data_IF_043406324514
#
_entry.id   IF_043406324514
#
_cell.length_a   1.000
_cell.length_b   1.000
_cell.length_c   1.000
_cell.angle_alpha   90.00
_cell.angle_beta   90.00
_cell.angle_gamma   90.00
#
_symmetry.space_group_name_H-M   'P 1'
#
loop_
_entity.id
_entity.type
_entity.pdbx_description
1 polymer ?
#
# COMPACT_ATOMS: atom_id res chain seq x y z
N UNK A 1 2.00 -27.81 31.45
CA UNK A 1 0.92 -26.89 31.18
C UNK A 1 0.76 -25.80 31.12
N UNK A 2 1.96 -25.10 30.44
CA UNK A 2 1.99 -23.56 30.63
C UNK A 2 1.29 -22.40 29.79
N UNK A 3 0.39 -21.76 30.26
CA UNK A 3 -0.18 -20.87 29.34
C UNK A 3 0.91 -19.89 29.19
N UNK A 4 1.49 -20.26 27.67
CA UNK A 4 1.60 -18.66 27.07
C UNK A 4 0.94 -17.89 26.47
N UNK A 5 0.53 -17.15 27.17
CA UNK A 5 -0.07 -15.55 26.85
C UNK A 5 0.55 -14.88 26.26
N UNK A 6 0.97 -15.43 25.35
CA UNK A 6 1.73 -13.71 24.29
C UNK A 6 1.10 -12.63 24.45
N UNK A 7 1.52 -12.01 25.27
CA UNK A 7 1.16 -10.52 25.55
C UNK A 7 1.78 -9.61 24.78
N UNK A 8 0.37 -9.20 23.43
CA UNK A 8 0.45 -8.35 22.48
C UNK A 8 1.32 -7.20 23.02
N UNK A 9 2.56 -6.28 22.52
CA UNK A 9 2.85 -5.21 22.92
C UNK A 9 2.94 -4.88 21.41
N UNK A 10 1.43 -3.90 21.79
CA UNK A 10 1.18 -2.79 21.18
C UNK A 10 2.06 -1.82 21.61
N UNK A 11 2.49 -1.21 20.75
CA UNK A 11 2.93 0.11 21.77
C UNK A 11 2.14 1.05 22.42
N UNK A 12 2.04 1.52 23.54
CA UNK A 12 1.24 2.37 24.31
C UNK A 12 1.21 3.57 23.99
N UNK A 13 2.54 3.79 23.40
CA UNK A 13 2.90 5.07 23.22
C UNK A 13 1.72 5.99 22.27
N UNK A 14 0.87 6.98 22.37
CA UNK A 14 0.09 7.93 21.22
C UNK A 14 0.73 9.12 20.61
N UNK A 15 1.57 9.39 21.46
CA UNK A 15 2.75 10.56 21.09
C UNK A 15 4.42 10.05 20.70
N UNK A 16 4.59 10.69 20.32
CA UNK A 16 6.78 10.68 20.21
C UNK A 16 6.68 11.57 19.86
N UNK A 17 7.91 12.23 21.06
CA UNK A 17 8.71 13.66 21.25
C UNK A 17 10.01 13.02 20.47
N UNK A 18 9.68 13.15 18.84
CA UNK A 18 11.36 12.96 17.95
C UNK A 18 11.47 14.36 17.92
N UNK A 19 13.06 14.21 18.21
CA UNK A 19 13.93 15.44 18.22
C UNK A 19 13.42 16.71 16.73
N UNK A 20 13.84 17.66 16.96
CA UNK A 20 13.31 19.18 15.50
C UNK A 20 14.73 18.72 14.66
N UNK A 21 15.61 17.87 14.73
CA UNK A 21 16.64 17.24 13.75
C UNK A 21 15.72 16.12 13.16
N UNK A 22 14.96 15.29 13.40
CA UNK A 22 14.13 14.32 12.82
C UNK A 22 12.57 14.77 12.49
N UNK A 23 11.96 16.08 13.10
CA UNK A 23 10.52 16.51 13.19
C UNK A 23 10.65 17.32 11.45
N UNK A 24 11.75 18.11 11.32
CA UNK A 24 11.78 19.55 10.40
C UNK A 24 11.95 18.94 9.24
N UNK A 25 12.93 17.33 9.04
CA UNK A 25 13.15 17.12 7.69
C UNK A 25 11.60 16.18 6.81
N UNK A 26 11.39 15.18 8.10
CA UNK A 26 10.07 14.62 7.92
C UNK A 26 8.42 15.90 7.34
N UNK A 27 8.46 16.78 7.85
CA UNK A 27 7.72 17.63 7.68
C UNK A 27 7.76 18.28 6.34
N UNK A 28 8.96 18.77 6.06
CA UNK A 28 9.42 18.65 4.79
C UNK A 28 9.00 17.52 3.21
N UNK A 29 9.15 16.95 4.14
CA UNK A 29 9.18 15.59 2.99
C UNK A 29 7.16 15.05 2.62
N UNK A 30 6.37 14.89 3.92
CA UNK A 30 5.10 14.90 4.03
C UNK A 30 4.44 16.31 3.35
N UNK A 31 4.57 17.17 2.82
CA UNK A 31 4.42 18.38 2.26
C UNK A 31 4.91 18.30 1.04
N UNK A 32 5.97 17.98 0.29
CA UNK A 32 6.81 17.61 -0.71
C UNK A 32 5.99 16.75 -1.38
N UNK A 33 5.72 15.35 -0.73
CA UNK A 33 4.64 14.53 -1.56
C UNK A 33 3.28 14.70 -1.44
N UNK A 34 2.84 15.68 -0.63
CA UNK A 34 1.30 15.31 -0.38
C UNK A 34 0.64 14.53 0.31
N UNK A 35 1.18 14.38 1.71
CA UNK A 35 0.59 13.22 2.63
C UNK A 35 1.13 14.20 4.34
N UNK A 36 0.01 13.24 5.40
CA UNK A 36 0.84 13.91 6.54
C UNK A 36 0.75 13.06 7.65
N UNK A 37 1.06 11.57 7.21
CA UNK A 37 0.84 10.22 7.97
C UNK A 37 2.12 10.74 9.23
N UNK A 38 2.20 10.64 10.28
CA UNK A 38 3.54 10.94 11.12
C UNK A 38 4.69 9.32 11.41
N UNK A 39 3.79 8.25 11.43
CA UNK A 39 4.32 6.91 11.25
C UNK A 39 5.24 6.42 9.64
N UNK A 40 5.00 7.40 8.80
CA UNK A 40 5.30 6.94 6.81
C UNK A 40 4.03 6.03 6.49
N UNK A 41 4.02 5.49 5.36
CA UNK A 41 3.35 4.51 4.94
C UNK A 41 3.74 3.43 3.72
N UNK A 42 2.55 2.48 3.46
CA UNK A 42 3.47 1.51 2.17
C UNK A 42 4.56 2.02 1.59
N UNK A 43 4.45 2.98 0.43
CA UNK A 43 5.70 3.06 -0.12
C UNK A 43 6.85 3.61 0.47
N UNK A 44 6.80 4.49 1.44
CA UNK A 44 8.34 5.19 2.33
C UNK A 44 8.91 3.71 3.24
N UNK A 45 7.72 3.32 3.90
CA UNK A 45 8.26 2.48 5.06
C UNK A 45 8.76 0.79 4.47
N UNK A 46 7.83 0.72 2.93
CA UNK A 46 8.19 -0.91 2.35
C UNK A 46 8.79 -0.56 1.23
N UNK A 47 7.98 -0.11 0.10
CA UNK A 47 8.54 0.00 -1.00
C UNK A 47 9.96 0.54 -1.43
N UNK A 48 9.89 1.83 -1.03
CA UNK A 48 11.15 2.39 -0.89
C UNK A 48 12.71 2.02 -0.78
N UNK A 49 12.27 1.33 0.38
CA UNK A 49 12.58 0.36 1.75
C UNK A 49 13.59 -0.87 0.66
N UNK A 50 13.72 -0.80 -0.50
CA UNK A 50 14.59 -1.90 -1.50
C UNK A 50 15.38 -1.49 -2.28
N UNK A 51 16.43 -2.47 -2.49
CA UNK A 51 17.58 -1.42 -3.34
C UNK A 51 17.76 -2.17 -4.85
N UNK A 52 17.83 -1.35 -5.51
CA UNK A 52 17.94 -1.85 -6.89
C UNK A 52 17.49 -3.81 -7.54
N UNK A 53 17.98 -4.08 -6.29
CA UNK A 53 18.02 -5.56 -6.76
C UNK A 53 17.52 -6.30 -5.70
N UNK A 54 16.37 -5.16 -5.13
CA UNK A 54 15.16 -5.77 -4.11
C UNK A 54 15.45 -6.01 -3.27
N UNK A 55 16.71 -6.41 -2.56
CA UNK A 55 17.21 -6.31 -0.91
C UNK A 55 16.86 -5.17 -0.04
N UNK A 56 15.95 -5.69 0.80
CA UNK A 56 15.98 -5.18 2.28
C UNK A 56 16.71 -4.30 2.86
N UNK A 57 16.81 -2.67 2.68
CA UNK A 57 17.54 -2.06 3.14
C UNK A 57 17.93 -1.69 4.55
N UNK A 58 16.50 -0.73 4.92
CA UNK A 58 16.88 -0.48 6.79
C UNK A 58 16.09 -1.89 7.60
N UNK A 59 16.93 -2.94 8.22
CA UNK A 59 15.63 -3.66 8.65
C UNK A 59 15.70 -2.96 10.24
N UNK A 60 14.76 -3.29 10.72
CA UNK A 60 14.09 -3.07 11.82
C UNK A 60 14.70 -3.94 13.10
N UNK A 61 14.97 -5.18 13.06
CA UNK A 61 15.02 -6.23 13.88
C UNK A 61 16.44 -6.48 13.82
N UNK A 62 17.37 -6.18 13.14
CA UNK A 62 19.21 -6.10 13.19
C UNK A 62 19.35 -6.45 14.64
N UNK A 63 19.82 -7.60 14.91
CA UNK A 63 20.67 -8.30 15.80
C UNK A 63 19.62 -9.46 16.98
N UNK A 64 18.51 -9.44 16.03
CA UNK A 64 17.03 -10.42 16.65
C UNK A 64 17.55 -12.04 15.43
N UNK A 65 17.04 -12.66 16.30
CA UNK A 65 16.97 -14.39 15.65
C UNK A 65 16.70 -14.32 13.90
N UNK A 66 17.44 -15.15 13.51
CA UNK A 66 17.34 -15.70 12.16
C UNK A 66 15.59 -15.78 11.62
N UNK A 67 14.99 -16.12 12.53
CA UNK A 67 14.05 -16.67 12.74
C UNK A 67 13.00 -15.43 12.59
N UNK A 68 12.86 -14.41 12.89
CA UNK A 68 12.46 -12.85 13.59
C UNK A 68 13.19 -12.42 12.29
N UNK A 69 14.20 -12.23 11.55
CA UNK A 69 14.76 -11.76 10.56
C UNK A 69 14.50 -11.52 9.18
N UNK A 70 14.04 -13.42 9.09
CA UNK A 70 13.39 -14.21 7.52
C UNK A 70 12.05 -13.66 7.52
N UNK A 71 11.33 -13.73 8.75
CA UNK A 71 9.72 -13.18 8.99
C UNK A 71 9.97 -11.36 8.66
N UNK A 72 10.65 -10.74 8.94
CA UNK A 72 11.15 -9.03 8.30
C UNK A 72 10.79 -8.82 7.25
N UNK A 73 12.18 -10.18 6.38
CA UNK A 73 12.70 -9.73 5.22
C UNK A 73 11.18 -10.06 3.84
N UNK A 74 10.63 -11.32 4.49
CA UNK A 74 9.50 -11.85 4.28
C UNK A 74 8.38 -10.99 4.04
N UNK A 75 7.92 -10.07 5.57
CA UNK A 75 7.04 -9.50 4.98
C UNK A 75 7.07 -7.91 4.15
N UNK A 76 8.66 -7.48 4.51
CA UNK A 76 9.05 -6.23 3.39
C UNK A 76 8.69 -6.84 2.65
N UNK A 77 9.10 -7.57 1.75
CA UNK A 77 8.73 -8.49 0.33
C UNK A 77 7.40 -8.24 -0.61
N UNK A 78 6.58 -8.23 0.39
CA UNK A 78 4.90 -8.79 0.24
C UNK A 78 4.91 -7.43 -0.84
N UNK A 79 4.86 -6.39 -0.23
CA UNK A 79 4.30 -5.01 -1.10
C UNK A 79 5.48 -4.95 -1.94
N UNK A 80 6.43 -4.56 -1.70
CA UNK A 80 7.46 -4.54 -2.52
C UNK A 80 7.03 -5.49 -4.24
N UNK A 81 7.04 -6.33 -3.86
CA UNK A 81 6.58 -7.73 -5.19
C UNK A 81 4.97 -7.49 -5.40
N UNK A 82 4.12 -6.61 -4.97
CA UNK A 82 2.99 -6.53 -5.65
C UNK A 82 3.27 -5.26 -6.11
N UNK A 83 4.20 -3.98 -5.78
CA UNK A 83 4.46 -3.13 -6.39
C UNK A 83 5.03 -3.01 -7.96
N UNK A 84 6.18 -4.03 -7.87
CA UNK A 84 6.83 -4.32 -8.83
C UNK A 84 6.46 -5.38 -10.23
N UNK A 85 5.57 -6.22 -9.60
CA UNK A 85 4.50 -6.76 -10.59
C UNK A 85 3.46 -5.97 -10.96
N UNK A 86 2.91 -5.06 -10.09
CA UNK A 86 1.73 -4.35 -10.66
C UNK A 86 2.13 -3.08 -11.98
N UNK A 87 2.97 -3.09 -11.94
CA UNK A 87 4.38 -2.03 -13.09
C UNK A 87 3.09 -2.77 -14.59
N UNK A 88 3.41 -3.53 -14.56
CA UNK A 88 2.70 -4.19 -15.68
C UNK A 88 1.48 -3.87 -15.83
N UNK A 89 0.92 -4.31 -15.18
CA UNK A 89 -1.03 -3.59 -14.78
C UNK A 89 -1.40 -2.69 -15.45
N UNK A 90 -0.40 -1.43 -14.68
CA UNK A 90 -0.83 0.12 -14.65
C UNK A 90 -0.24 0.36 -16.17
N UNK A 91 0.45 -0.08 -16.57
CA UNK A 91 0.51 -0.05 -18.11
C UNK A 91 -0.59 -0.67 -18.95
N UNK A 92 -1.31 -1.99 -18.77
CA UNK A 92 -2.25 -1.88 -19.91
C UNK A 92 -3.44 -1.79 -18.88
N UNK A 93 -3.88 -0.64 -18.05
CA UNK A 93 -5.04 -0.22 -17.61
C UNK A 93 -4.85 1.26 -18.17
N UNK A 94 -3.73 1.90 -18.23
CA UNK A 94 -3.89 3.09 -19.24
C UNK A 94 -4.08 3.24 -20.33
N UNK A 95 -3.04 1.51 -21.41
CA UNK A 95 -3.41 1.68 -22.63
C UNK A 95 -4.89 1.17 -22.78
N UNK A 96 -5.65 0.25 -22.25
CA UNK A 96 -6.97 0.07 -22.08
C UNK A 96 -8.23 1.07 -22.65
N UNK A 97 -7.76 1.99 -21.70
CA UNK A 97 -8.30 3.62 -21.64
C UNK A 97 -8.08 4.15 -22.75
N UNK A 98 -7.00 3.95 -23.38
CA UNK A 98 -6.72 4.77 -24.68
C UNK A 98 -6.93 4.07 -25.82
N UNK A 99 -6.74 2.83 -26.10
CA UNK A 99 -7.58 1.97 -26.92
C UNK A 99 -9.30 1.81 -27.21
N UNK A 100 -9.94 2.62 -25.76
CA UNK A 100 -11.07 2.75 -25.83
C UNK A 100 -11.50 3.48 -26.05
N UNK A 101 -10.67 5.23 -25.76
CA UNK A 101 -11.87 6.72 -26.42
C UNK A 101 -10.73 6.34 -27.68
N UNK A 102 -10.50 5.58 -28.35
CA UNK A 102 -9.90 5.47 -29.59
C UNK A 102 -10.85 4.53 -30.93
N UNK A 103 -12.22 3.83 -29.81
CA UNK A 103 -13.43 2.86 -30.27
C UNK A 103 -12.14 2.08 -30.86
N UNK A 104 -11.24 1.54 -30.44
CA UNK A 104 -10.78 0.36 -30.71
C UNK A 104 -10.56 -0.63 -30.07
N UNK A 105 -11.79 -1.98 -30.28
CA UNK A 105 -12.53 -2.41 -29.38
C UNK A 105 -11.81 -3.98 -29.18
N UNK A 106 -10.52 -4.31 -30.14
CA UNK A 106 -10.14 -5.82 -29.72
C UNK A 106 -8.67 -4.87 -29.45
N UNK A 107 -8.51 -4.11 -29.28
CA UNK A 107 -6.72 -3.69 -29.18
C UNK A 107 -7.19 -3.22 -27.27
N UNK A 108 -8.37 -2.69 -26.99
CA UNK A 108 -8.77 -2.74 -25.51
C UNK A 108 -8.90 -3.83 -24.94
N UNK A 109 -9.78 -4.89 -25.75
CA UNK A 109 -9.91 -6.30 -25.30
C UNK A 109 -8.85 -7.02 -24.88
N UNK A 110 -7.67 -6.75 -25.75
CA UNK A 110 -6.76 -7.41 -25.60
C UNK A 110 -5.35 -6.52 -24.47
N UNK A 111 -5.73 -5.75 -24.28
CA UNK A 111 -5.07 -5.08 -22.79
C UNK A 111 -5.82 -5.51 -21.59
N UNK A 112 -6.93 -5.43 -21.77
CA UNK A 112 -7.96 -5.75 -20.70
C UNK A 112 -7.70 -7.75 -20.56
N UNK A 113 -7.10 -8.48 -21.26
CA UNK A 113 -6.79 -9.90 -21.06
C UNK A 113 -5.64 -10.01 -20.41
N UNK A 114 -4.71 -8.68 -21.03
CA UNK A 114 -3.17 -8.47 -20.31
C UNK A 114 -3.44 -8.38 -18.67
N UNK A 115 -4.11 -7.69 -18.47
CA UNK A 115 -4.19 -7.29 -16.92
C UNK A 115 -4.68 -8.53 -16.23
N UNK A 116 -5.75 -9.44 -16.74
CA UNK A 116 -6.20 -10.57 -16.29
C UNK A 116 -4.96 -11.22 -15.84
N UNK A 117 -4.38 -11.74 -17.35
CA UNK A 117 -3.57 -12.75 -17.14
C UNK A 117 -2.00 -12.36 -16.24
N UNK A 118 -1.90 -10.97 -15.58
CA UNK A 118 -0.81 -10.35 -14.53
C UNK A 118 -1.24 -10.51 -13.27
N UNK A 119 -2.88 -10.28 -13.37
CA UNK A 119 -3.68 -10.55 -11.76
C UNK A 119 -3.39 -11.38 -11.08
N UNK A 120 -3.22 -13.06 -11.65
CA UNK A 120 -3.19 -14.26 -11.29
C UNK A 120 -1.81 -14.53 -10.76
N UNK A 121 -0.89 -14.19 -11.15
CA UNK A 121 0.65 -14.18 -10.92
C UNK A 121 0.82 -12.83 -9.58
N UNK A 122 0.10 -11.85 -9.53
CA UNK A 122 0.67 -11.16 -8.56
C UNK A 122 -0.20 -11.28 -7.34
N UNK A 123 -1.75 -11.76 -7.45
CA UNK A 123 -2.64 -12.42 -6.39
C UNK A 123 -1.84 -13.36 -5.86
N UNK A 124 -1.50 -14.78 -6.62
CA UNK A 124 -0.26 -15.78 -5.90
C UNK A 124 0.63 -15.72 -4.97
N UNK A 125 1.24 -14.54 -5.52
CA UNK A 125 2.12 -14.23 -5.16
C UNK A 125 1.89 -12.92 -3.34
N UNK A 126 0.95 -12.36 -3.84
CA UNK A 126 -0.07 -12.02 -2.34
C UNK A 126 0.08 -12.62 -1.19
N UNK A 127 -1.08 -13.51 -1.52
CA UNK A 127 -1.63 -14.49 -0.65
C UNK A 127 -0.50 -15.99 -0.42
N UNK A 128 0.03 -16.07 -1.24
CA UNK A 128 0.98 -17.12 -1.49
C UNK A 128 2.59 -16.79 -0.01
N UNK A 129 2.49 -15.14 0.21
CA UNK A 129 3.51 -14.80 1.72
C UNK A 129 2.73 -14.28 2.82
N UNK A 130 1.04 -14.35 2.56
CA UNK A 130 0.20 -13.89 3.71
C UNK A 130 -0.11 -15.66 4.71
N UNK A 131 0.47 -16.30 4.72
CA UNK A 131 0.62 -17.08 5.57
C UNK A 131 1.61 -17.34 6.91
N UNK A 132 1.25 -18.58 7.66
CA UNK A 132 2.44 -18.42 8.91
C UNK A 132 3.83 -18.91 8.67
N UNK A 133 3.68 -19.87 7.74
CA UNK A 133 4.84 -20.86 6.88
C UNK A 133 6.19 -19.59 6.27
N UNK A 134 5.69 -18.71 5.92
CA UNK A 134 6.06 -17.26 5.16
C UNK A 134 6.41 -16.36 6.07
N UNK A 135 5.56 -15.78 7.03
CA UNK A 135 5.36 -14.92 7.76
C UNK A 135 5.15 -15.33 9.09
N UNK A 136 5.72 -16.08 10.21
CA UNK A 136 5.07 -16.29 11.84
C UNK A 136 4.18 -15.49 12.26
N UNK A 137 2.92 -15.86 12.54
CA UNK A 137 2.04 -14.54 12.88
C UNK A 137 2.91 -14.23 14.86
N UNK A 138 3.65 -14.97 15.43
CA UNK A 138 4.10 -14.96 16.28
C UNK A 138 5.05 -13.69 16.60
N UNK A 139 6.09 -14.03 15.55
CA UNK A 139 6.91 -13.15 15.02
C UNK A 139 6.74 -11.87 14.48
N UNK A 140 6.12 -12.03 13.64
CA UNK A 140 5.07 -10.70 13.39
C UNK A 140 4.32 -10.09 14.28
N UNK A 141 3.71 -10.41 15.46
CA UNK A 141 2.97 -9.63 16.74
C UNK A 141 4.00 -9.00 17.60
N UNK A 142 5.05 -9.74 17.71
CA UNK A 142 6.38 -9.52 18.97
C UNK A 142 7.15 -8.38 18.33
N UNK A 143 7.88 -9.04 17.12
CA UNK A 143 8.94 -7.98 16.84
C UNK A 143 8.58 -7.44 15.03
N UNK A 144 7.63 -7.88 14.50
CA UNK A 144 7.88 -7.16 12.68
C UNK A 144 7.19 -6.18 12.81
N UNK A 145 5.73 -6.35 13.60
CA UNK A 145 4.73 -5.62 13.42
C UNK A 145 5.42 -3.82 13.36
N UNK A 146 5.82 -4.05 14.62
CA UNK A 146 6.79 -2.52 15.45
C UNK A 146 6.19 -1.47 15.49
N UNK A 147 6.99 -0.44 14.47
CA UNK A 147 6.35 0.65 13.57
C UNK A 147 5.45 0.89 12.89
N UNK A 148 5.42 -0.40 12.14
CA UNK A 148 4.64 -0.39 10.81
C UNK A 148 3.01 -0.30 11.45
N UNK A 149 2.78 -1.12 12.92
CA UNK A 149 1.63 -0.81 13.30
C UNK A 149 1.62 0.39 14.25
N UNK A 150 2.18 1.15 14.20
CA UNK A 150 2.58 2.41 15.26
C UNK A 150 1.09 3.40 14.98
N UNK A 151 0.37 3.19 15.63
CA UNK A 151 -1.03 4.40 15.43
C UNK A 151 -0.65 5.77 16.38
N UNK A 152 0.46 6.37 16.20
CA UNK A 152 0.65 7.91 16.57
C UNK A 152 -0.31 8.62 16.05
N UNK A 153 -0.22 9.61 17.22
CA UNK A 153 -1.15 10.85 17.09
C UNK A 153 -0.38 12.18 17.61
N UNK A 154 -1.22 13.26 17.31
CA UNK A 154 -1.20 14.64 18.17
C UNK A 154 -1.91 15.59 18.03
N UNK A 155 -2.07 16.40 19.25
CA UNK A 155 -3.48 17.03 19.25
C UNK A 155 -2.77 18.29 18.28
N UNK A 156 -4.55 18.64 17.70
CA UNK A 156 -4.11 19.82 16.65
C UNK A 156 -4.57 21.03 17.67
N UNK A 157 -4.59 22.23 16.72
CA UNK A 157 -4.63 23.35 17.87
C UNK A 157 -5.68 23.49 18.56
N UNK A 158 -7.01 22.92 18.10
CA UNK A 158 -8.31 22.56 18.84
C UNK A 158 -8.05 22.17 19.83
N UNK A 159 -6.84 21.03 19.83
CA UNK A 159 -7.17 19.90 21.13
C UNK A 159 -7.89 18.93 21.12
N UNK A 160 -7.92 18.71 19.83
CA UNK A 160 -8.26 17.23 19.20
C UNK A 160 -6.84 16.71 18.74
N UNK A 161 -7.60 15.32 18.89
CA UNK A 161 -6.62 13.91 18.81
C UNK A 161 -6.52 13.56 17.68
N UNK A 162 -5.64 13.73 16.77
CA UNK A 162 -5.52 12.91 15.26
C UNK A 162 -4.67 12.19 15.45
N UNK A 163 -5.36 10.91 15.41
CA UNK A 163 -4.34 9.31 15.23
C UNK A 163 -4.37 9.18 13.65
N UNK A 164 -3.09 9.16 13.36
CA UNK A 164 -2.92 8.41 11.86
C UNK A 164 -2.41 6.68 12.56
N UNK A 165 -3.39 5.64 11.19
CA UNK A 165 -3.39 4.30 11.04
C UNK A 165 -1.87 4.15 10.85
N UNK A 166 -1.34 3.21 11.27
CA UNK A 166 -0.21 2.68 10.97
C UNK A 166 -0.67 2.10 9.14
N UNK A 167 0.62 1.45 9.13
CA UNK A 167 0.59 0.72 7.33
C UNK A 167 -0.69 -0.09 7.28
N UNK A 168 -0.94 -0.81 5.99
CA UNK A 168 -1.83 -1.37 5.97
C UNK A 168 -1.62 -1.82 4.59
N UNK A 169 -1.93 -3.18 4.04
CA UNK A 169 -2.02 -3.29 2.54
C UNK A 169 -3.11 -2.87 1.88
N UNK A 170 -3.72 -2.07 2.30
CA UNK A 170 -5.28 -1.40 1.42
C UNK A 170 -3.87 -0.20 1.05
N UNK A 171 -3.22 0.39 1.15
CA UNK A 171 -2.23 1.68 1.02
C UNK A 171 -1.48 0.96 -0.32
N UNK A 172 -1.59 -0.43 -0.86
CA UNK A 172 -0.72 -0.45 -1.85
C UNK A 172 -1.77 -0.09 -3.17
N UNK A 173 -0.64 0.44 -4.34
CA UNK A 173 -0.81 1.18 -5.18
C UNK A 173 -1.88 0.56 -5.88
N UNK A 174 -1.46 -0.69 -6.28
CA UNK A 174 -2.42 -1.81 -7.22
C UNK A 174 -3.75 -2.54 -7.23
N UNK A 175 -3.91 -2.30 -6.09
CA UNK A 175 -5.41 -2.29 -5.46
C UNK A 175 -6.07 -1.31 -5.55
N UNK A 176 -5.68 0.07 -5.53
CA UNK A 176 -5.95 1.41 -5.84
C UNK A 176 -6.70 1.73 -7.08
N UNK A 177 -5.56 1.44 -8.18
CA UNK A 177 -5.84 1.40 -9.51
C UNK A 177 -6.50 0.80 -10.38
N UNK A 178 -6.59 -0.56 -9.71
CA UNK A 178 -7.72 -1.76 -10.29
C UNK A 178 -9.04 -0.99 -9.63
N UNK A 179 -9.34 -0.91 -8.40
CA UNK A 179 -10.28 -0.62 -8.05
C UNK A 179 -11.04 0.93 -9.00
N UNK A 180 -10.20 1.25 -8.82
CA UNK A 180 -10.51 3.05 -9.33
C UNK A 180 -10.56 3.24 -11.00
N UNK A 181 -10.12 1.77 -11.43
CA UNK A 181 -9.97 1.71 -12.91
C UNK A 181 -11.71 0.49 -13.61
N UNK A 182 -11.83 0.10 -12.54
CA UNK A 182 -13.20 -0.83 -12.26
C UNK A 182 -14.55 0.15 -12.17
N UNK A 183 -14.42 1.47 -11.84
CA UNK A 183 -15.20 2.17 -11.04
C UNK A 183 -15.77 1.20 -9.74
N UNK A 184 -14.97 0.95 -9.03
CA UNK A 184 -15.32 0.14 -7.57
C UNK A 184 -14.45 1.53 -6.55
N UNK A 185 -15.92 1.37 -5.72
CA UNK A 185 -15.77 2.66 -4.59
C UNK A 185 -14.37 1.89 -3.73
N UNK A 186 -13.52 3.46 -3.43
CA UNK A 186 -12.00 3.29 -2.75
C UNK A 186 -12.37 2.90 -1.41
N UNK A 187 -12.04 1.81 -1.07
CA UNK A 187 -11.44 0.80 0.16
C UNK A 187 -10.94 1.55 1.39
N UNK A 188 -10.27 2.92 1.33
CA UNK A 188 -9.41 3.88 2.42
C UNK A 188 -10.47 4.97 2.01
N UNK A 189 -11.20 5.51 3.01
CA UNK A 189 -11.68 6.98 3.23
C UNK A 189 -10.93 8.27 2.36
N UNK A 190 -11.35 9.18 2.16
CA UNK A 190 -10.73 10.29 1.70
C UNK A 190 -9.69 10.81 2.21
N UNK A 191 -9.96 10.77 3.79
CA UNK A 191 -9.16 11.36 4.70
C UNK A 191 -7.42 10.52 5.10
N UNK A 192 -8.21 9.25 4.62
CA UNK A 192 -7.26 8.45 5.27
C UNK A 192 -6.11 8.21 4.14
N UNK A 193 -6.60 8.35 3.10
CA UNK A 193 -5.98 8.30 1.45
C UNK A 193 -4.98 9.58 1.77
N UNK A 194 -5.75 10.93 1.85
CA UNK A 194 -4.89 12.02 2.19
C UNK A 194 -3.84 12.29 2.72
N UNK A 195 -3.86 11.14 4.69
CA UNK A 195 -3.08 11.06 5.41
C UNK A 195 -2.05 10.03 4.84
N UNK A 196 -1.98 8.99 4.28
CA UNK A 196 -1.19 7.86 3.99
C UNK A 196 -0.84 7.11 2.84
N UNK A 197 -1.28 8.59 1.49
CA UNK A 197 -1.05 7.31 0.00
C UNK A 197 -0.54 9.27 -0.69
N UNK A 198 0.48 8.92 -1.82
CA UNK A 198 1.00 10.28 -1.83
C UNK A 198 0.74 11.21 -2.65
N UNK A 199 0.16 12.28 -3.29
CA UNK A 199 -0.79 12.87 -3.84
C UNK A 199 -0.48 12.85 -5.43
N UNK A 200 0.42 11.87 -6.22
CA UNK A 200 1.14 11.27 -6.88
C UNK A 200 -0.05 10.15 -7.35
N UNK A 201 0.09 9.54 -6.72
CA UNK A 201 -0.20 8.12 -6.17
C UNK A 201 -1.41 8.35 -6.35
N UNK A 202 -2.42 9.46 -5.77
CA UNK A 202 -3.91 9.68 -5.28
C UNK A 202 -4.33 10.23 -6.60
N UNK A 203 -3.51 11.13 -7.40
CA UNK A 203 -3.68 11.94 -8.91
C UNK A 203 -4.04 11.09 -9.92
N UNK A 204 -2.92 9.73 -9.92
CA UNK A 204 -2.89 8.80 -10.98
C UNK A 204 -4.66 7.68 -10.98
N UNK A 205 -4.89 7.41 -9.53
CA UNK A 205 -6.06 6.92 -8.92
C UNK A 205 -7.33 7.56 -9.95
N UNK A 206 -7.31 9.27 -9.50
CA UNK A 206 -8.61 9.69 -10.26
C UNK A 206 -8.52 10.21 -11.23
N UNK A 207 -6.98 10.07 -12.19
CA UNK A 207 -7.58 10.20 -13.51
C UNK A 207 -7.87 8.93 -14.47
N UNK A 208 -7.29 7.75 -13.35
CA UNK A 208 -8.18 6.56 -13.95
C UNK A 208 -10.18 6.35 -13.86
N UNK A 209 -9.88 6.51 -12.60
CA UNK A 209 -11.83 6.68 -12.27
C UNK A 209 -12.51 7.38 -13.26
N UNK A 210 -11.63 8.97 -13.24
CA UNK A 210 -12.60 9.31 -14.41
C UNK A 210 -12.46 9.26 -15.85
N UNK A 211 -11.82 8.16 -16.15
CA UNK A 211 -11.75 7.75 -17.85
C UNK A 211 -12.21 6.18 -17.49
N UNK A 212 -12.67 5.61 -16.72
CA UNK A 212 -12.70 4.52 -16.46
C UNK A 212 -14.33 3.84 -17.46
N UNK A 213 -14.27 3.32 -18.20
CA UNK A 213 -15.36 2.48 -19.05
C UNK A 213 -16.17 2.13 -18.95
N UNK A 214 -16.16 1.53 -17.81
CA UNK A 214 -16.72 -0.04 -17.34
C UNK A 214 -18.45 0.18 -16.97
N UNK A 215 -18.36 1.91 -16.90
CA UNK A 215 -19.92 2.09 -16.86
C UNK A 215 -20.33 2.49 -17.83
N UNK A 216 -19.64 2.65 -19.39
CA UNK A 216 -20.23 3.46 -20.44
C UNK A 216 -20.21 2.20 -21.20
N UNK A 217 -19.90 0.74 -21.45
CA UNK A 217 -20.12 -0.29 -21.84
C UNK A 217 -21.87 -0.52 -21.28
N UNK A 218 -22.43 -0.40 -20.15
CA UNK A 218 -23.53 -0.77 -19.94
C UNK A 218 -24.38 0.09 -20.94
N UNK A 219 -24.36 1.57 -21.08
CA UNK A 219 -25.08 2.25 -21.80
C UNK A 219 -25.01 2.12 -23.10
N UNK A 220 -23.93 1.62 -23.52
CA UNK A 220 -23.81 1.92 -24.66
C UNK A 220 -24.78 0.76 -25.72
N UNK A 221 -24.96 -0.58 -24.81
CA UNK A 221 -25.34 -1.64 -25.10
C UNK A 221 -26.97 -1.61 -24.59
N UNK A 222 -27.08 -0.50 -24.34
CA UNK A 222 -28.87 -0.42 -24.41
C UNK A 222 -29.26 0.40 -25.31
N UNK A 223 -28.28 1.30 -25.93
CA UNK A 223 -29.20 2.26 -27.36
C UNK A 223 -28.77 1.79 -28.68
N UNK A 224 -28.12 0.26 -28.05
CA UNK A 224 -28.07 -0.63 -29.40
C UNK A 224 -29.54 -1.47 -29.48
#
# INVERSE_FOLDING_TARGET
MGNHTSRQRRSTEKSVDLPPALVMPWEYLQRRFGLSSQSGNNMSNIVLNHDEHGRHIFKINAGLSDSVLRSEEAFSGIFYNCERLGLSIYYHVVLSVICFERRDAPACAAQVAAITAQLGPLLRQYYGALHDGVVKRSEWLSHVQGFFGWGVGHLDQNGDWIKYDGLSGNQALVFMVLDAFLGIEPYLSALNQERNVPARQRALCRALERNSFRGRLTKEMKEE
#
